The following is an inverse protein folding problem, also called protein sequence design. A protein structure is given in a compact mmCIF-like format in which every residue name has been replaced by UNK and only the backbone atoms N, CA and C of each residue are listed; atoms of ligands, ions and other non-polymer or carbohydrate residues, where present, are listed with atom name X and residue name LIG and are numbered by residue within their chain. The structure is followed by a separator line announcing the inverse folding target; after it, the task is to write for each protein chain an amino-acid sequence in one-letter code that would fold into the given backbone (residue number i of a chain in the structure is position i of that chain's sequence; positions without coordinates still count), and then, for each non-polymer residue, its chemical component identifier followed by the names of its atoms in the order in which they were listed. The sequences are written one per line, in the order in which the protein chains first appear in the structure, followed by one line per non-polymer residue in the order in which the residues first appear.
data_IF_886573259314
#
_entry.id   IF_886573259314
#
_cell.length_a   1.000
_cell.length_b   1.000
_cell.length_c   1.000
_cell.angle_alpha   90.00
_cell.angle_beta   90.00
_cell.angle_gamma   90.00
#
_symmetry.space_group_name_H-M   'P 1'
#
loop_
_entity.id
_entity.type
_entity.pdbx_description
1 polymer ?
#
# COMPACT_ATOMS: atom_id res chain seq x y z
N UNK A 1 -18.76 -17.66 -7.94
CA UNK A 1 -17.39 -17.03 -8.40
C UNK A 1 -16.27 -18.62 -8.02
N UNK A 2 -15.81 -19.10 -9.68
CA UNK A 2 -14.79 -19.79 -9.29
C UNK A 2 -14.00 -19.70 -9.04
N UNK A 3 -12.72 -21.03 -7.82
CA UNK A 3 -11.15 -20.86 -7.67
C UNK A 3 -10.70 -19.90 -8.26
N UNK A 4 -11.08 -20.35 -9.59
CA UNK A 4 -9.83 -19.37 -10.92
C UNK A 4 -10.36 -18.22 -10.77
N UNK A 5 -11.25 -17.42 -10.79
CA UNK A 5 -11.56 -15.75 -10.85
C UNK A 5 -11.17 -15.61 -9.59
N UNK A 6 -11.06 -16.35 -8.51
CA UNK A 6 -10.62 -15.35 -7.22
C UNK A 6 -9.13 -15.08 -7.42
N UNK A 7 -7.80 -16.65 -7.66
CA UNK A 7 -6.84 -15.87 -8.09
C UNK A 7 -6.15 -15.12 -9.01
N UNK A 8 -7.15 -15.24 -10.42
CA UNK A 8 -7.05 -14.01 -10.98
C UNK A 8 -7.35 -12.41 -10.40
N UNK A 9 -8.21 -11.94 -9.63
CA UNK A 9 -8.44 -11.45 -9.00
C UNK A 9 -7.42 -10.60 -7.90
N UNK A 10 -6.88 -11.76 -7.43
CA UNK A 10 -6.20 -11.53 -6.06
C UNK A 10 -4.85 -11.48 -6.54
N UNK A 11 -4.14 -12.12 -8.34
CA UNK A 11 -3.27 -12.06 -8.93
C UNK A 11 -2.98 -10.04 -9.69
N UNK A 12 -4.36 -9.89 -10.33
CA UNK A 12 -4.59 -8.83 -10.63
C UNK A 12 -3.98 -7.05 -9.28
N UNK A 13 -4.70 -7.69 -8.35
CA UNK A 13 -4.67 -7.36 -6.96
C UNK A 13 -3.05 -6.78 -6.47
N UNK A 14 -2.56 -8.10 -6.42
CA UNK A 14 -1.18 -7.59 -6.34
C UNK A 14 -0.67 -7.55 -7.03
N UNK A 15 -0.19 -7.61 -8.33
CA UNK A 15 0.16 -6.73 -9.67
C UNK A 15 0.32 -5.56 -9.51
N UNK A 16 -0.76 -4.58 -9.27
CA UNK A 16 -1.62 -3.11 -9.04
C UNK A 16 -0.52 -2.94 -7.77
N UNK A 17 -0.91 -3.72 -6.43
CA UNK A 17 -0.19 -3.21 -5.36
C UNK A 17 1.51 -3.13 -5.39
N UNK A 18 2.00 -4.02 -6.05
CA UNK A 18 3.82 -4.01 -6.35
C UNK A 18 4.32 -2.77 -7.30
N UNK A 19 3.02 -2.33 -8.10
CA UNK A 19 3.47 -0.90 -8.90
C UNK A 19 3.83 -0.10 -7.97
N UNK A 20 5.30 0.66 -8.42
CA UNK A 20 5.77 1.75 -7.64
C UNK A 20 4.78 3.38 -8.38
N UNK A 21 4.00 3.95 -7.08
CA UNK A 21 3.06 4.47 -7.50
C UNK A 21 3.52 5.98 -6.81
N UNK A 22 2.92 7.50 -7.07
CA UNK A 22 3.06 8.39 -6.19
C UNK A 22 3.57 8.22 -5.09
N UNK A 23 3.15 7.71 -3.96
CA UNK A 23 3.29 7.05 -2.83
C UNK A 23 4.48 6.57 -2.42
N UNK A 24 4.82 5.55 -3.34
CA UNK A 24 6.45 5.04 -3.09
C UNK A 24 7.48 6.42 -3.99
N UNK A 25 7.10 7.30 -4.53
CA UNK A 25 7.72 8.43 -5.00
C UNK A 25 7.97 9.55 -3.79
N UNK A 26 6.94 9.65 -3.25
CA UNK A 26 7.01 10.60 -1.51
C UNK A 26 8.21 9.75 -0.53
N UNK A 27 7.68 8.86 -0.78
CA UNK A 27 8.41 8.37 1.02
C UNK A 27 10.22 8.19 0.24
N UNK A 28 10.33 7.73 -0.87
CA UNK A 28 12.05 7.78 -1.26
C UNK A 28 12.41 9.07 -1.26
N UNK A 29 11.74 10.35 -1.95
CA UNK A 29 12.26 11.48 -1.88
C UNK A 29 11.97 12.26 -0.19
N UNK A 30 11.63 11.61 0.82
CA UNK A 30 11.69 11.89 2.16
C UNK A 30 12.84 11.13 2.83
N UNK A 31 13.42 10.07 2.15
CA UNK A 31 14.29 9.35 2.67
C UNK A 31 15.49 9.89 1.77
N UNK A 32 15.20 10.23 0.52
CA UNK A 32 16.62 10.55 0.02
C UNK A 32 16.84 12.09 0.58
N UNK A 33 16.25 12.84 0.16
CA UNK A 33 16.12 14.53 -0.01
C UNK A 33 16.14 14.98 1.88
N UNK A 34 15.55 14.44 2.87
CA UNK A 34 15.20 14.56 4.43
C UNK A 34 16.26 14.14 5.05
N UNK A 35 15.94 12.73 5.21
CA UNK A 35 16.36 11.58 6.05
C UNK A 35 15.89 10.20 6.04
N UNK A 36 16.69 9.12 6.07
CA UNK A 36 16.04 7.83 6.80
C UNK A 36 14.91 7.75 7.07
N UNK A 37 15.84 8.04 8.19
CA UNK A 37 13.77 8.05 9.40
C UNK A 37 12.92 8.77 8.92
N UNK A 38 13.01 9.86 8.20
CA UNK A 38 11.51 10.35 7.80
C UNK A 38 10.89 9.85 6.81
N UNK A 39 11.69 9.04 5.81
CA UNK A 39 11.22 8.13 4.84
C UNK A 39 9.99 6.81 5.47
N UNK A 40 10.99 7.03 6.64
CA UNK A 40 10.51 4.99 7.14
C UNK A 40 9.45 5.76 8.16
N UNK A 41 8.74 7.13 8.71
CA UNK A 41 7.42 7.62 9.49
C UNK A 41 6.86 7.56 8.46
N UNK A 42 7.15 8.50 7.11
CA UNK A 42 6.26 8.10 6.20
C UNK A 42 5.83 6.82 5.75
N UNK A 43 6.74 6.04 5.42
CA UNK A 43 6.29 4.91 5.07
C UNK A 43 5.30 3.87 6.06
N UNK A 44 6.04 4.10 7.33
CA UNK A 44 4.79 3.47 8.50
C UNK A 44 3.30 4.51 8.17
N UNK A 45 3.51 5.50 8.40
CA UNK A 45 1.92 6.62 8.37
C UNK A 45 0.93 5.66 7.28
N UNK A 46 1.68 5.74 6.16
CA UNK A 46 1.27 4.97 4.65
C UNK A 46 0.41 3.68 4.96
N UNK A 47 1.53 2.72 5.50
CA UNK A 47 0.93 1.25 5.87
C UNK A 47 -0.29 1.30 6.64
N UNK A 48 0.14 2.18 8.38
CA UNK A 48 -1.04 1.99 9.05
C UNK A 48 -2.45 2.31 8.43
N UNK A 49 -1.82 3.58 7.96
CA UNK A 49 -3.34 4.36 7.23
C UNK A 49 -4.37 3.22 6.20
N UNK A 50 -3.93 2.51 5.42
CA UNK A 50 -4.03 1.80 4.46
C UNK A 50 -4.36 0.02 5.55
N UNK A 51 -3.57 0.10 6.42
CA UNK A 51 -4.60 -1.06 7.14
C UNK A 51 -5.71 -0.98 8.06
N UNK A 52 -6.15 0.31 8.63
CA UNK A 52 -6.88 0.86 9.03
C UNK A 52 -8.34 0.54 8.27
N UNK A 53 -7.92 1.76 7.39
CA UNK A 53 -9.06 1.88 6.11
C UNK A 53 -9.43 -0.13 5.69
N UNK A 54 -8.88 -0.30 5.24
CA UNK A 54 -8.95 -1.76 4.88
C UNK A 54 -9.65 -2.55 5.85
N UNK A 55 -9.17 -2.73 7.20
CA UNK A 55 -9.81 -3.01 8.53
C UNK A 55 -11.58 -2.31 8.40
N UNK A 56 -11.52 -0.84 8.28
CA UNK A 56 -12.48 -0.18 8.44
C UNK A 56 -13.85 -0.82 6.77
N UNK A 57 -13.18 -0.97 6.19
CA UNK A 57 -13.75 -1.53 5.14
C UNK A 57 -14.62 -2.22 5.21
N UNK A 58 -13.91 -3.77 5.92
CA UNK A 58 -14.26 -4.76 6.11
C UNK A 58 -15.43 -5.04 7.20
N UNK A 59 -15.36 -3.87 8.35
CA UNK A 59 -16.66 -3.69 8.64
C UNK A 59 -18.14 -2.47 7.86
N UNK A 60 -17.20 -2.31 6.92
CA UNK A 60 -18.70 -1.55 6.30
C UNK A 60 -18.54 -0.65 5.72
N UNK A 61 -17.22 0.50 6.18
CA UNK A 61 -17.07 1.24 5.12
C UNK A 61 -16.81 1.52 3.53
#
# INVERSE_FOLDING_TARGET
MTGASLLAIAGVLTLGAISPGASFLLVARLAAGRSRTAGLAAALGMGVGCALFALAALFGL
#
